data_IF_448102369545
#
_entry.id   IF_448102369545
#
_cell.length_a   1.000
_cell.length_b   1.000
_cell.length_c   1.000
_cell.angle_alpha   90.00
_cell.angle_beta   90.00
_cell.angle_gamma   90.00
#
_symmetry.space_group_name_H-M   'P 1'
#
loop_
_entity.id
_entity.type
_entity.pdbx_description
1 polymer ?
#
# COMPACT_ATOMS: atom_id res chain seq x y z
N UNK A 1 -7.36 8.93 -38.26
CA UNK A 1 -5.35 8.71 -37.84
C UNK A 1 -5.15 10.16 -37.29
N UNK A 2 -5.02 9.23 -36.11
CA UNK A 2 -4.58 10.67 -34.84
C UNK A 2 -3.34 9.61 -34.04
N UNK A 3 -2.11 9.93 -33.93
CA UNK A 3 -1.08 9.22 -33.27
C UNK A 3 -0.86 9.76 -31.70
N UNK A 4 -1.18 8.79 -31.20
CA UNK A 4 -0.43 9.00 -29.42
C UNK A 4 0.80 8.47 -29.60
N UNK A 5 1.89 8.94 -29.49
CA UNK A 5 2.94 8.58 -29.24
C UNK A 5 3.23 8.23 -27.76
N UNK A 6 3.49 6.93 -27.86
CA UNK A 6 4.16 6.63 -26.51
C UNK A 6 4.85 7.51 -26.06
N UNK A 7 4.71 8.15 -24.68
CA UNK A 7 5.24 8.91 -23.53
C UNK A 7 5.37 7.25 -22.32
N UNK A 8 6.24 6.35 -22.76
CA UNK A 8 6.49 5.50 -21.79
C UNK A 8 6.39 5.43 -20.56
N UNK A 9 6.17 5.00 -19.64
CA UNK A 9 6.23 5.49 -17.93
C UNK A 9 7.72 5.26 -17.30
N UNK A 10 7.92 5.36 -18.00
CA UNK A 10 10.05 5.39 -17.41
C UNK A 10 9.99 6.64 -17.20
N UNK A 11 9.32 7.70 -18.18
CA UNK A 11 9.65 9.27 -17.56
C UNK A 11 9.74 9.71 -16.68
N UNK A 12 8.93 9.40 -16.03
CA UNK A 12 8.32 9.96 -15.11
C UNK A 12 8.92 9.44 -13.42
N UNK A 13 9.55 8.18 -13.94
CA UNK A 13 10.11 7.94 -12.28
C UNK A 13 11.42 8.33 -12.22
N UNK A 14 12.52 8.89 -13.43
CA UNK A 14 13.34 9.61 -13.01
C UNK A 14 13.44 11.63 -12.68
N UNK A 15 11.89 12.12 -12.14
CA UNK A 15 12.28 13.29 -11.31
C UNK A 15 12.10 12.78 -10.10
N UNK A 16 11.44 11.95 -9.11
CA UNK A 16 11.88 12.28 -7.81
C UNK A 16 13.17 11.35 -7.03
N UNK A 17 14.19 10.82 -7.85
CA UNK A 17 15.41 10.64 -7.63
C UNK A 17 16.35 11.89 -7.43
N UNK A 18 15.92 13.22 -7.84
CA UNK A 18 17.21 14.43 -7.39
C UNK A 18 17.14 15.05 -6.85
N UNK A 19 16.08 14.74 -5.91
CA UNK A 19 15.61 14.79 -4.36
C UNK A 19 16.18 14.77 -3.18
N UNK A 20 17.18 13.78 -3.29
CA UNK A 20 17.59 13.36 -1.49
C UNK A 20 18.90 13.17 -1.51
N UNK A 21 19.69 14.25 -2.13
CA UNK A 21 21.30 14.04 -1.58
C UNK A 21 21.52 15.49 -0.59
N UNK A 22 21.82 14.38 0.82
CA UNK A 22 22.25 14.87 1.90
C UNK A 22 23.42 13.81 2.62
N UNK A 23 24.61 13.71 2.19
CA UNK A 23 25.57 12.91 2.73
C UNK A 23 25.79 13.90 4.39
N UNK A 24 25.50 13.42 5.55
CA UNK A 24 26.32 13.81 6.80
C UNK A 24 27.35 12.55 7.04
N UNK A 25 28.23 13.10 6.61
CA UNK A 25 29.85 12.71 6.58
C UNK A 25 30.15 12.59 8.27
N UNK A 26 30.72 11.49 8.52
CA UNK A 26 31.60 11.45 9.94
C UNK A 26 31.78 10.13 10.30
N UNK A 27 33.72 10.06 10.49
CA UNK A 27 34.48 8.93 10.45
C UNK A 27 34.40 7.75 11.58
N UNK A 28 34.84 6.40 11.12
CA UNK A 28 35.26 5.36 12.18
C UNK A 28 36.36 5.64 12.85
N UNK A 29 36.75 5.55 13.95
CA UNK A 29 38.36 5.18 14.99
C UNK A 29 38.31 3.73 15.21
N UNK A 30 39.09 2.88 14.99
CA UNK A 30 39.47 2.14 15.91
C UNK A 30 40.53 2.16 16.94
N UNK A 31 40.14 1.17 18.41
CA UNK A 31 41.31 -0.20 18.19
C UNK A 31 40.73 -0.76 19.82
N UNK A 32 41.52 -1.65 20.16
CA UNK A 32 40.87 -2.94 21.20
C UNK A 32 41.39 -3.56 22.65
N UNK A 33 40.59 -4.26 23.14
CA UNK A 33 41.09 -4.52 24.15
C UNK A 33 40.69 -6.10 24.91
N UNK A 34 41.41 -6.94 25.48
CA UNK A 34 41.19 -8.29 25.20
C UNK A 34 39.94 -8.95 26.53
N UNK A 35 39.92 -10.52 25.80
CA UNK A 35 39.55 -12.25 26.35
C UNK A 35 39.61 -12.01 27.94
N UNK A 36 37.56 -12.57 27.99
CA UNK A 36 37.97 -13.58 28.99
C UNK A 36 36.30 -14.84 29.11
N UNK A 37 36.86 -15.36 28.89
CA UNK A 37 35.72 -16.60 28.55
C UNK A 37 35.45 -17.14 29.74
N UNK A 38 34.24 -18.18 30.32
CA UNK A 38 33.81 -19.07 30.66
C UNK A 38 31.89 -19.01 30.90
N UNK A 39 31.55 -20.24 30.69
CA UNK A 39 30.63 -20.98 29.82
C UNK A 39 29.13 -21.19 31.31
N UNK A 40 28.27 -21.88 31.12
CA UNK A 40 26.50 -21.90 30.75
C UNK A 40 26.38 -22.46 32.09
N UNK A 41 24.69 -21.15 32.49
CA UNK A 41 23.91 -21.94 33.36
C UNK A 41 22.30 -22.01 32.51
N UNK A 42 21.83 -22.67 32.29
CA UNK A 42 20.46 -23.27 32.66
C UNK A 42 19.18 -22.26 31.70
N UNK A 43 18.44 -23.50 31.24
CA UNK A 43 16.91 -23.17 30.79
C UNK A 43 16.19 -22.34 31.10
N UNK A 44 16.29 -20.92 30.39
CA UNK A 44 14.66 -20.29 30.01
C UNK A 44 15.41 -20.96 28.71
N UNK A 45 13.72 -21.98 28.20
CA UNK A 45 13.14 -21.66 26.91
C UNK A 45 12.81 -20.45 27.09
N UNK A 46 12.99 -19.27 26.28
CA UNK A 46 12.57 -18.41 26.11
C UNK A 46 12.23 -19.17 24.83
N UNK A 47 10.73 -19.31 24.39
CA UNK A 47 10.40 -19.70 23.25
C UNK A 47 10.73 -18.24 22.63
N UNK A 48 11.43 -18.73 21.86
CA UNK A 48 12.03 -17.55 20.71
C UNK A 48 10.90 -17.21 20.16
N UNK A 49 10.08 -16.32 20.51
CA UNK A 49 8.72 -15.42 19.55
C UNK A 49 9.84 -15.65 18.34
N UNK A 50 9.92 -16.78 17.40
CA UNK A 50 9.92 -16.58 16.12
C UNK A 50 9.22 -15.84 14.99
N UNK A 51 10.33 -14.22 14.63
CA UNK A 51 10.13 -12.88 13.96
C UNK A 51 9.55 -13.92 12.61
N UNK A 52 7.85 -13.76 13.03
CA UNK A 52 7.19 -13.96 11.05
C UNK A 52 6.89 -12.99 10.57
N UNK A 53 7.29 -11.56 11.00
CA UNK A 53 6.61 -10.34 10.72
C UNK A 53 6.90 -10.02 8.91
N UNK A 54 8.00 -10.48 8.41
CA UNK A 54 8.30 -10.38 6.83
C UNK A 54 7.68 -11.22 6.48
N UNK A 55 7.35 -12.41 6.65
CA UNK A 55 6.60 -13.63 6.07
C UNK A 55 5.02 -13.28 6.26
N UNK A 56 3.89 -12.71 7.49
CA UNK A 56 2.97 -12.36 7.99
C UNK A 56 2.54 -10.96 6.94
N UNK A 57 3.34 -9.98 6.84
CA UNK A 57 3.42 -8.86 6.35
C UNK A 57 3.19 -8.95 4.59
N UNK A 58 4.13 -9.98 4.00
CA UNK A 58 4.08 -10.30 2.78
C UNK A 58 3.05 -11.03 2.65
N UNK A 59 2.61 -11.71 3.17
CA UNK A 59 0.84 -12.62 2.65
C UNK A 59 0.07 -11.90 2.99
N UNK A 60 -0.16 -11.10 4.22
CA UNK A 60 -1.12 -9.88 3.87
C UNK A 60 -1.39 -8.96 2.93
N UNK A 61 -0.01 -8.64 2.31
CA UNK A 61 0.17 -7.82 1.19
C UNK A 61 -0.98 -8.38 -0.17
N UNK A 62 -0.18 -10.20 -0.27
CA UNK A 62 -0.76 -10.85 -1.36
C UNK A 62 -2.44 -11.02 -1.30
N UNK A 63 -2.95 -10.65 -0.02
CA UNK A 63 -3.94 -10.54 0.22
C UNK A 63 -5.11 -9.76 -0.16
N UNK A 64 -4.60 -8.33 0.01
CA UNK A 64 -4.66 -7.51 -0.03
C UNK A 64 -4.84 -7.24 -1.37
N UNK A 65 -4.03 -7.45 -2.66
CA UNK A 65 -4.23 -7.04 -3.42
C UNK A 65 -5.07 -7.96 -4.73
N UNK A 66 -5.19 -9.48 -3.38
CA UNK A 66 -5.97 -10.41 -4.12
C UNK A 66 -7.40 -9.93 -3.66
N UNK A 67 -8.00 -9.06 -2.75
CA UNK A 67 -9.14 -8.52 -2.60
C UNK A 67 -9.48 -7.77 -3.69
N UNK A 68 -8.37 -6.46 -3.92
CA UNK A 68 -9.32 -5.29 -4.87
C UNK A 68 -9.22 -5.57 -6.06
N UNK A 69 -8.56 -7.03 -6.37
CA UNK A 69 -9.12 -7.44 -7.70
C UNK A 69 -10.11 -8.52 -7.64
N UNK A 70 -10.61 -8.80 -6.61
CA UNK A 70 -11.70 -9.33 -6.75
C UNK A 70 -12.79 -8.60 -6.21
N UNK A 71 -13.20 -7.22 -5.36
CA UNK A 71 -13.69 -5.89 -5.72
C UNK A 71 -14.07 -6.08 -7.13
N UNK A 72 -12.88 -5.08 -7.92
CA UNK A 72 -13.03 -5.42 -9.35
C UNK A 72 -13.86 -6.11 -10.15
N UNK A 73 -13.34 -7.68 -10.17
CA UNK A 73 -14.24 -8.49 -10.79
C UNK A 73 -15.83 -8.75 -10.46
N UNK A 74 -15.65 -8.56 -8.83
CA UNK A 74 -17.46 -8.63 -8.83
C UNK A 74 -18.40 -7.62 -9.38
N UNK A 75 -17.72 -5.88 -9.36
CA UNK A 75 -18.50 -4.92 -9.89
C UNK A 75 -18.92 -5.25 -11.18
N UNK A 76 -17.66 -5.57 -11.97
CA UNK A 76 -17.76 -5.51 -13.54
C UNK A 76 -19.05 -6.94 -13.93
N UNK A 77 -18.21 -7.58 -12.93
CA UNK A 77 -19.52 -9.08 -12.97
C UNK A 77 -21.28 -8.61 -12.96
N UNK A 78 -21.31 -7.68 -11.85
CA UNK A 78 -22.47 -7.12 -11.81
C UNK A 78 -23.12 -5.95 -12.67
N UNK A 79 -22.30 -5.13 -13.67
CA UNK A 79 -22.53 -4.45 -14.46
C UNK A 79 -22.82 -5.29 -15.60
N UNK A 80 -22.24 -6.13 -15.93
CA UNK A 80 -22.46 -6.98 -17.32
C UNK A 80 -23.40 -7.84 -17.46
N UNK A 81 -24.24 -8.21 -16.22
CA UNK A 81 -25.49 -8.71 -15.88
C UNK A 81 -26.82 -7.63 -15.78
N UNK A 82 -26.47 -6.28 -15.63
CA UNK A 82 -27.32 -4.99 -16.34
C UNK A 82 -27.68 -5.38 -17.55
N UNK A 83 -27.22 -5.64 -18.56
CA UNK A 83 -27.26 -5.36 -19.95
C UNK A 83 -27.32 -3.87 -20.54
N UNK A 84 -27.52 -3.57 -21.95
CA UNK A 84 -26.95 -2.41 -22.40
C UNK A 84 -27.89 -1.65 -22.28
N UNK A 85 -29.38 -1.65 -21.39
CA UNK A 85 -30.64 -0.82 -21.25
C UNK A 85 -30.64 0.24 -20.33
N UNK A 86 -30.30 -1.06 -19.18
CA UNK A 86 -30.50 -0.62 -17.64
C UNK A 86 -29.33 0.14 -17.27
N UNK A 87 -27.81 -0.31 -18.01
CA UNK A 87 -26.47 0.87 -18.06
C UNK A 87 -26.55 1.95 -18.47
N UNK A 88 -27.50 2.44 -19.08
CA UNK A 88 -28.33 3.67 -19.05
C UNK A 88 -28.67 4.53 -18.05
N UNK A 89 -29.09 3.94 -17.31
CA UNK A 89 -30.00 4.71 -15.98
C UNK A 89 -28.77 4.56 -14.91
N UNK A 90 -27.83 5.96 -14.78
CA UNK A 90 -27.12 6.33 -13.30
C UNK A 90 -27.73 6.24 -11.62
N UNK A 91 -28.49 5.76 -11.69
CA UNK A 91 -29.13 5.31 -10.37
C UNK A 91 -29.39 3.99 -10.98
N UNK A 92 -29.52 3.11 -11.25
CA UNK A 92 -29.27 1.68 -11.31
C UNK A 92 -28.04 1.18 -11.62
N UNK A 93 -27.17 1.89 -12.00
CA UNK A 93 -25.55 1.46 -12.07
C UNK A 93 -25.40 1.99 -11.00
N UNK A 94 -25.22 2.98 -10.43
CA UNK A 94 -24.17 3.74 -8.85
C UNK A 94 -25.36 2.36 -7.93
N UNK A 95 -26.58 1.64 -7.59
CA UNK A 95 -27.10 0.96 -6.92
C UNK A 95 -26.15 -0.38 -7.07
N UNK A 96 -26.23 -0.65 -8.52
CA UNK A 96 -25.61 -2.21 -8.61
C UNK A 96 -24.01 -2.45 -8.45
N UNK A 97 -23.39 -0.76 -8.62
CA UNK A 97 -22.26 -1.11 -7.99
C UNK A 97 -21.96 -0.89 -6.47
N UNK A 98 -22.46 0.20 -6.01
CA UNK A 98 -23.04 0.12 -4.18
C UNK A 98 -22.87 -1.40 -3.42
N UNK A 99 -24.03 -2.23 -4.12
CA UNK A 99 -24.56 -3.71 -3.53
C UNK A 99 -23.39 -4.24 -4.00
N UNK A 100 -22.64 -4.13 -5.12
CA UNK A 100 -21.59 -5.44 -5.51
C UNK A 100 -20.34 -5.08 -4.33
N UNK A 101 -20.25 -4.00 -3.92
CA UNK A 101 -18.84 -3.15 -3.14
C UNK A 101 -19.39 -3.67 -1.85
N UNK A 102 -20.31 -3.90 -1.13
CA UNK A 102 -21.23 -4.40 0.38
C UNK A 102 -21.43 -5.61 0.20
N UNK A 103 -21.45 -6.63 -0.29
CA UNK A 103 -21.24 -7.55 -0.84
C UNK A 103 -19.97 -8.28 -0.58
N UNK A 104 -19.30 -7.82 -1.42
CA UNK A 104 -17.85 -8.23 -1.37
C UNK A 104 -17.16 -7.51 -0.28
N UNK A 105 -17.54 -6.75 0.53
CA UNK A 105 -16.92 -6.47 1.55
C UNK A 105 -17.17 -7.68 2.75
N UNK A 106 -18.24 -7.64 3.00
CA UNK A 106 -18.74 -8.98 3.86
C UNK A 106 -18.06 -10.15 3.34
N UNK A 107 -18.03 -10.75 2.09
CA UNK A 107 -16.94 -11.80 1.82
C UNK A 107 -15.62 -11.41 2.35
N UNK A 108 -15.21 -10.46 1.92
CA UNK A 108 -13.63 -10.19 2.91
C UNK A 108 -13.87 -10.14 4.27
N UNK A 109 -14.65 -9.61 4.86
CA UNK A 109 -14.61 -9.77 6.19
C UNK A 109 -14.67 -11.52 6.76
N UNK A 110 -15.54 -12.50 5.84
CA UNK A 110 -15.30 -13.49 5.60
C UNK A 110 -13.90 -14.08 5.93
N UNK A 111 -13.71 -13.98 4.22
CA UNK A 111 -12.26 -14.71 3.85
C UNK A 111 -11.07 -14.14 5.21
N UNK A 112 -11.00 -12.83 5.89
CA UNK A 112 -9.84 -12.43 6.57
C UNK A 112 -9.88 -13.34 7.82
N UNK A 113 -10.89 -13.98 8.33
CA UNK A 113 -11.02 -15.01 9.88
C UNK A 113 -9.72 -16.09 9.15
N UNK A 114 -10.20 -16.67 7.89
CA UNK A 114 -9.08 -17.44 7.80
C UNK A 114 -7.39 -17.15 7.84
N UNK A 115 -7.19 -16.19 7.68
CA UNK A 115 -6.21 -15.57 7.11
C UNK A 115 -5.22 -15.07 8.40
N UNK A 116 -4.43 -16.38 8.64
CA UNK A 116 -3.30 -16.03 10.23
C UNK A 116 -2.29 -15.32 9.83
N UNK A 117 -2.65 -14.31 11.21
CA UNK A 117 -1.09 -13.29 10.76
C UNK A 117 -0.82 -13.65 12.33
N UNK A 118 0.81 -13.89 12.88
CA UNK A 118 1.17 -13.68 14.12
C UNK A 118 1.93 -12.55 14.63
N UNK A 119 2.38 -11.90 13.33
CA UNK A 119 3.36 -10.51 13.65
C UNK A 119 1.81 -9.63 14.62
N UNK A 120 2.32 -8.86 15.58
CA UNK A 120 1.26 -7.88 16.07
C UNK A 120 0.89 -6.65 15.49
N UNK A 121 1.94 -6.29 14.59
CA UNK A 121 2.18 -5.00 13.61
C UNK A 121 1.38 -5.12 12.50
N UNK A 122 1.79 -6.28 12.14
CA UNK A 122 1.03 -6.74 10.90
C UNK A 122 -0.63 -7.30 10.97
N UNK A 123 -0.85 -7.62 12.06
CA UNK A 123 -2.27 -7.78 12.62
C UNK A 123 -2.85 -6.78 13.17
N UNK A 124 -2.43 -5.56 13.59
CA UNK A 124 -3.05 -4.33 13.78
C UNK A 124 -3.07 -3.42 12.44
N UNK A 125 -2.43 -3.98 11.52
CA UNK A 125 -2.44 -3.20 10.12
C UNK A 125 -3.82 -3.95 9.44
N UNK A 126 -4.11 -5.72 9.70
CA UNK A 126 -5.26 -6.17 9.05
C UNK A 126 -6.29 -5.47 9.70
N UNK A 127 -6.22 -5.51 10.97
CA UNK A 127 -7.29 -4.93 11.84
C UNK A 127 -8.20 -3.52 11.13
N UNK A 128 -7.20 -3.16 11.28
CA UNK A 128 -6.84 -1.70 10.82
C UNK A 128 -7.88 -1.22 9.30
N UNK A 129 -7.48 -2.11 8.21
CA UNK A 129 -8.10 -2.42 6.70
C UNK A 129 -9.15 -3.39 7.07
N UNK A 130 -9.49 -3.70 7.73
CA UNK A 130 -10.65 -4.66 8.41
C UNK A 130 -12.00 -3.61 8.42
N UNK A 131 -11.39 -2.37 9.63
CA UNK A 131 -12.17 -1.50 10.17
C UNK A 131 -12.20 -0.57 9.34
N UNK A 132 -11.65 0.03 8.64
CA UNK A 132 -11.40 0.97 7.10
C UNK A 132 -12.75 0.17 6.26
N UNK A 133 -12.64 -0.90 5.84
CA UNK A 133 -13.76 -1.38 4.59
C UNK A 133 -15.07 -1.69 5.64
N UNK A 134 -15.32 -1.49 6.38
CA UNK A 134 -16.23 -1.97 7.37
C UNK A 134 -16.51 -0.53 7.80
N UNK A 135 -16.49 0.87 7.59
CA UNK A 135 -16.28 1.85 7.50
C UNK A 135 -17.02 2.56 6.32
N UNK A 136 -16.01 2.03 5.18
CA UNK A 136 -16.64 2.56 3.66
C UNK A 136 -17.96 1.76 3.28
N UNK A 137 -18.02 0.70 3.77
CA UNK A 137 -19.57 0.46 3.58
C UNK A 137 -20.68 0.91 4.40
N UNK A 138 -20.82 1.42 5.29
CA UNK A 138 -21.48 2.60 6.36
C UNK A 138 -21.60 3.45 5.35
N UNK A 139 -20.85 4.42 4.78
CA UNK A 139 -20.36 5.53 4.09
C UNK A 139 -21.47 5.51 2.46
N UNK A 140 -20.80 4.30 2.10
CA UNK A 140 -22.15 3.70 1.12
C UNK A 140 -23.57 3.91 1.68
N UNK A 141 -23.96 3.23 2.01
CA UNK A 141 -25.13 3.15 3.14
C UNK A 141 -25.91 4.96 3.57
N UNK A 142 -24.74 5.09 4.16
CA UNK A 142 -25.40 6.58 4.56
C UNK A 142 -25.31 7.26 3.46
N UNK A 143 -24.48 7.74 2.20
CA UNK A 143 -24.57 8.10 1.09
C UNK A 143 -25.71 8.32 0.28
N UNK A 144 -26.53 6.22 -0.07
CA UNK A 144 -27.41 6.02 -0.36
C UNK A 144 -28.98 6.71 0.78
N UNK A 145 -28.83 7.26 2.00
CA UNK A 145 -29.86 7.60 2.46
C UNK A 145 -29.61 8.91 2.33
N UNK A 146 -28.42 9.74 2.24
CA UNK A 146 -28.45 11.30 2.44
C UNK A 146 -29.05 11.50 0.63
N UNK A 147 -28.02 10.91 -1.00
CA UNK A 147 -29.20 10.77 -1.72
C UNK A 147 -31.13 11.15 -2.01
N UNK A 148 -31.19 9.87 -1.01
CA UNK A 148 -32.76 9.85 -0.76
C UNK A 148 -33.46 11.12 0.29
N UNK A 149 -32.83 11.12 1.13
CA UNK A 149 -33.12 12.80 2.15
C UNK A 149 -31.88 13.40 2.71
N UNK A 150 -31.87 14.22 2.10
CA UNK A 150 -30.72 15.40 2.54
C UNK A 150 -31.34 15.87 3.50
N UNK A 151 -30.88 15.41 4.58
CA UNK A 151 -31.00 16.70 6.58
C UNK A 151 -29.90 16.44 6.64
N UNK A 152 -30.02 17.52 7.43
CA UNK A 152 -28.47 18.37 8.56
C UNK A 152 -27.66 16.94 9.01
N UNK A 153 -29.01 16.03 9.70
CA UNK A 153 -28.79 14.95 10.50
C UNK A 153 -27.77 13.59 9.87
N UNK A 154 -28.47 13.44 8.19
CA UNK A 154 -27.40 12.65 7.57
C UNK A 154 -26.28 13.05 7.44
N UNK A 155 -26.49 14.27 6.74
CA UNK A 155 -24.85 15.27 6.16
C UNK A 155 -24.33 14.97 7.40
N UNK A 156 -24.31 15.38 8.91
CA UNK A 156 -23.42 15.37 10.15
C UNK A 156 -23.16 13.71 10.21
N UNK A 157 -23.87 12.49 9.95
CA UNK A 157 -23.52 10.67 10.50
C UNK A 157 -22.29 10.54 9.04
N UNK A 158 -22.43 11.31 7.91
CA UNK A 158 -21.41 11.49 6.70
C UNK A 158 -20.14 11.68 7.20
N UNK A 159 -20.27 13.11 8.04
CA UNK A 159 -19.26 13.70 8.06
C UNK A 159 -18.37 13.14 9.27
N UNK A 160 -19.06 12.18 10.15
CA UNK A 160 -18.56 12.35 11.63
C UNK A 160 -17.90 10.55 11.12
N UNK A 161 -18.73 9.91 10.02
CA UNK A 161 -18.09 8.52 9.57
C UNK A 161 -16.93 8.94 8.31
N UNK A 162 -16.47 9.99 7.87
CA UNK A 162 -15.61 10.80 6.97
C UNK A 162 -14.60 10.68 7.89
N UNK A 163 -14.56 11.60 9.05
CA UNK A 163 -13.41 11.93 9.98
C UNK A 163 -13.04 10.37 10.86
N UNK A 164 -13.70 9.63 11.22
CA UNK A 164 -13.44 8.18 11.44
C UNK A 164 -12.52 7.46 10.53
N UNK A 165 -12.59 7.36 9.12
CA UNK A 165 -11.86 6.93 7.83
C UNK A 165 -10.82 7.73 8.04
N UNK A 166 -10.50 9.14 8.04
CA UNK A 166 -9.28 9.59 8.09
C UNK A 166 -8.39 9.23 9.09
N UNK A 167 -9.01 8.87 10.40
CA UNK A 167 -7.89 9.14 11.35
C UNK A 167 -7.54 6.88 11.30
N UNK A 168 -8.82 6.08 11.08
CA UNK A 168 -7.93 5.02 10.37
C UNK A 168 -7.12 5.09 9.20
N UNK A 169 -7.06 5.63 8.24
CA UNK A 169 -6.42 5.86 7.60
C UNK A 169 -4.90 6.09 7.71
N UNK A 170 -4.93 7.21 8.57
CA UNK A 170 -3.86 8.01 9.18
C UNK A 170 -2.88 6.97 10.08
N UNK A 171 -3.59 6.33 10.53
CA UNK A 171 -2.72 5.19 11.98
C UNK A 171 -2.90 3.60 10.57
N UNK A 172 -3.71 3.55 9.83
CA UNK A 172 -2.91 2.53 8.99
C UNK A 172 -2.14 2.53 8.28
N UNK A 173 -1.77 4.21 7.31
CA UNK A 173 -0.41 4.52 6.83
C UNK A 173 0.79 4.53 8.11
N UNK A 174 0.88 4.56 9.42
CA UNK A 174 1.84 4.74 10.20
C UNK A 174 2.00 3.26 10.28
N UNK A 175 1.31 2.35 10.80
CA UNK A 175 1.72 1.28 10.69
C UNK A 175 2.27 0.84 9.63
N UNK A 176 2.06 0.83 8.41
CA UNK A 176 2.47 0.14 6.97
C UNK A 176 3.85 1.40 6.96
N UNK A 177 3.90 2.03 7.03
CA UNK A 177 5.08 2.64 6.75
C UNK A 177 6.09 2.36 7.79
N UNK A 178 5.95 2.10 9.33
CA UNK A 178 6.91 1.14 9.86
C UNK A 178 7.27 -0.14 9.67
N UNK A 179 6.45 -1.04 8.98
CA UNK A 179 6.62 -2.37 8.43
C UNK A 179 7.28 -2.68 7.36
N UNK A 180 6.94 -1.47 6.80
CA UNK A 180 7.55 -1.07 5.37
C UNK A 180 9.54 -0.78 5.64
N UNK A 181 9.41 -0.19 6.69
CA UNK A 181 10.70 0.17 7.23
C UNK A 181 11.72 -1.17 7.51
N UNK A 182 10.83 -2.02 8.08
CA UNK A 182 11.37 -3.13 9.13
C UNK A 182 11.05 -4.35 8.24
N UNK A 183 10.76 -4.37 7.53
CA UNK A 183 10.26 -6.06 6.66
C UNK A 183 10.29 -5.66 4.98
N UNK A 184 10.12 -4.05 4.48
CA UNK A 184 10.04 -3.64 3.40
C UNK A 184 11.33 -4.27 2.42
N UNK A 185 11.30 -4.83 1.35
CA UNK A 185 12.90 -5.14 0.70
C UNK A 185 12.94 -3.88 0.08
N UNK A 186 14.23 -3.33 0.78
CA UNK A 186 15.49 -2.41 0.07
C UNK A 186 16.18 -3.08 -0.80
N UNK A 187 15.84 -2.91 -1.91
CA UNK A 187 16.50 -3.61 -3.48
C UNK A 187 17.76 -3.22 -2.76
N UNK A 188 18.78 -4.21 -2.54
CA UNK A 188 20.71 -3.59 -2.67
C UNK A 188 20.79 -2.74 -3.89
N UNK A 189 21.73 -1.55 -3.16
CA UNK A 189 22.08 -0.36 -4.26
C UNK A 189 22.96 -1.72 -5.30
N UNK A 190 22.21 -2.18 -6.21
CA UNK A 190 24.10 -2.46 -6.98
C UNK A 190 24.71 -1.26 -6.85
N UNK A 191 25.98 -1.94 -5.87
CA UNK A 191 27.65 -0.47 -6.49
C UNK A 191 27.92 -0.57 -7.68
N UNK A 192 27.35 0.94 -8.12
CA UNK A 192 27.89 1.09 -9.44
C UNK A 192 29.36 1.11 -9.25
N UNK A 193 30.00 -0.06 -10.36
CA UNK A 193 31.51 0.00 -10.10
C UNK A 193 31.94 1.14 -10.97
N UNK A 194 32.82 2.09 -10.09
CA UNK A 194 32.97 3.27 -10.88
C UNK A 194 33.43 3.14 -12.25
N UNK A 195 33.36 3.69 -13.47
CA UNK A 195 33.99 3.47 -14.81
C UNK A 195 34.62 4.61 -14.25
N UNK A 196 36.19 3.75 -14.73
CA UNK A 196 37.73 4.32 -15.16
C UNK A 196 37.23 5.60 -16.18
N UNK A 197 37.90 6.42 -16.08
CA UNK A 197 38.04 7.97 -16.78
C UNK A 197 39.10 7.32 -18.22
N UNK A 198 38.41 7.44 -19.66
CA UNK A 198 39.51 8.37 -20.70
C UNK A 198 38.82 8.98 -21.19
N UNK A 199 39.40 9.83 -20.88
CA UNK A 199 40.45 10.81 -21.32
C UNK A 199 39.79 10.98 -23.40
N UNK A 200 39.37 11.54 -23.59
CA UNK A 200 39.60 11.93 -25.42
C UNK A 200 38.78 12.99 -25.64
N UNK A 201 39.33 14.41 -25.86
CA UNK A 201 38.45 15.38 -26.16
C UNK A 201 38.80 15.39 -27.99
N UNK A 202 37.99 15.56 -29.09
CA UNK A 202 38.19 16.22 -30.25
C UNK A 202 37.31 17.84 -29.94
N UNK A 203 38.63 19.12 -30.11
CA UNK A 203 38.29 19.99 -30.80
C UNK A 203 37.02 19.99 -32.16
N UNK A 204 36.62 21.51 -31.83
CA UNK A 204 35.65 22.03 -32.76
C UNK A 204 36.12 21.57 -34.22
N UNK A 205 35.03 21.72 -34.81
CA UNK A 205 34.82 22.54 -36.32
C UNK A 205 33.58 23.11 -36.66
N UNK A 206 33.84 24.30 -36.64
CA UNK A 206 32.80 25.53 -37.61
C UNK A 206 33.22 25.12 -38.56
N UNK A 207 31.59 25.36 -39.38
CA UNK A 207 31.48 25.82 -40.71
C UNK A 207 29.68 25.89 -40.87
N UNK A 208 29.22 26.64 -41.16
CA UNK A 208 27.99 26.98 -41.53
C UNK A 208 28.03 28.41 -42.41
N UNK A 209 28.02 27.72 -43.75
CA UNK A 209 28.13 28.17 -45.05
C UNK A 209 27.75 27.51 -46.37
#
# INVERSE_FOLDING_TARGET
MTKFTKISAAALFALFLTACDKPANNPVETKPAATAATQPEADKKVEAKMDTGAEDYKKFQEWQQNQEKLIGEAINNELEKLGEEKAKDETIVQDTVNNAILDQIEKIQQNAKSLEIKDEQVKALKDKSLQAMTLGAKMIKQNSELAKNPTPEAQKAFSELQAQLDKIAADGQTIEAELNKKYGISTPVEEAVPAINDDETPEEADENK
#
